data_IF_102529198469
#
_entry.id   IF_102529198469
#
_cell.length_a   1.000
_cell.length_b   1.000
_cell.length_c   1.000
_cell.angle_alpha   90.00
_cell.angle_beta   90.00
_cell.angle_gamma   90.00
#
_symmetry.space_group_name_H-M   'P 1'
#
loop_
_entity.id
_entity.type
_entity.pdbx_description
1 polymer ?
#
# COMPACT_ATOMS: atom_id res chain seq x y z
N UNK A 1 -5.18 7.74 25.56
CA UNK A 1 -6.15 6.71 25.60
C UNK A 1 -7.19 7.98 24.76
N UNK A 2 -7.08 9.06 24.65
CA UNK A 2 -8.35 9.98 24.53
C UNK A 2 -7.81 10.17 22.69
N UNK A 3 -7.09 10.50 22.57
CA UNK A 3 -6.30 10.20 20.91
C UNK A 3 -7.18 8.92 19.76
N UNK A 4 -6.64 8.31 20.58
CA UNK A 4 -6.84 6.77 19.79
C UNK A 4 -8.34 6.44 19.34
N UNK A 5 -9.49 6.99 19.86
CA UNK A 5 -11.04 6.79 19.37
C UNK A 5 -10.81 8.04 18.21
N UNK A 6 -10.54 8.87 17.86
CA UNK A 6 -10.78 9.92 16.93
C UNK A 6 -9.77 9.03 15.76
N UNK A 7 -8.80 8.18 15.34
CA UNK A 7 -8.27 7.20 14.65
C UNK A 7 -8.95 6.66 14.04
N UNK A 8 -9.23 6.68 12.15
CA UNK A 8 -9.90 5.59 11.35
C UNK A 8 -9.24 4.17 11.51
N UNK A 9 -9.88 3.02 11.33
CA UNK A 9 -9.85 1.88 11.30
C UNK A 9 -8.95 1.22 10.66
N UNK A 10 -8.17 1.67 9.70
CA UNK A 10 -7.20 1.50 8.60
C UNK A 10 -5.81 2.15 9.66
N UNK A 11 -5.68 3.44 9.62
CA UNK A 11 -4.67 3.97 10.99
C UNK A 11 -4.66 3.07 12.47
N UNK A 12 -5.72 2.69 12.55
CA UNK A 12 -5.72 1.89 13.77
C UNK A 12 -5.00 0.52 13.49
N UNK A 13 -5.13 -0.35 12.51
CA UNK A 13 -4.61 -1.08 11.77
C UNK A 13 -2.76 -1.45 12.07
N UNK A 14 -2.62 -0.13 11.35
CA UNK A 14 -1.02 -0.25 10.94
C UNK A 14 -0.39 0.36 12.32
N UNK A 15 -1.12 1.23 13.22
CA UNK A 15 -0.61 1.17 14.59
C UNK A 15 -0.61 0.09 15.60
N UNK A 16 -1.55 -0.39 15.50
CA UNK A 16 -1.42 -1.69 16.08
C UNK A 16 -0.13 -2.99 15.23
N UNK A 17 -0.06 -2.81 14.11
CA UNK A 17 0.76 -3.91 13.78
C UNK A 17 2.31 -3.65 14.46
N UNK A 18 2.44 -2.28 14.11
CA UNK A 18 3.79 -1.63 14.63
C UNK A 18 4.30 -2.05 16.42
N UNK A 19 3.00 -2.18 16.99
CA UNK A 19 3.40 -2.63 18.54
C UNK A 19 4.06 -3.56 19.09
N UNK A 20 4.38 -3.66 20.18
CA UNK A 20 4.72 -5.14 20.87
C UNK A 20 3.36 -5.96 21.36
N UNK A 21 3.91 -6.74 21.32
CA UNK A 21 2.13 -7.70 22.19
C UNK A 21 1.52 -7.25 22.78
N UNK A 22 2.62 -6.76 24.07
CA UNK A 22 2.35 -6.28 25.29
C UNK A 22 1.27 -4.74 25.28
N UNK A 23 1.75 -4.01 24.26
CA UNK A 23 1.42 -2.82 23.87
C UNK A 23 -0.54 -2.50 23.52
N UNK A 24 -0.04 -4.02 22.03
CA UNK A 24 -1.38 -3.84 21.34
C UNK A 24 -2.41 -4.58 22.61
N UNK A 25 -2.28 -5.21 23.10
CA UNK A 25 -3.09 -5.91 24.17
C UNK A 25 -3.87 -4.37 25.20
N UNK A 26 -2.73 -3.77 24.93
CA UNK A 26 -3.70 -2.24 25.97
C UNK A 26 -3.99 -1.25 25.37
N UNK A 27 -3.60 -1.30 23.94
CA UNK A 27 -4.31 -0.49 22.46
C UNK A 27 -6.28 -1.00 22.74
N UNK A 28 -5.57 -1.94 22.20
CA UNK A 28 -7.43 -3.07 21.69
C UNK A 28 -8.10 -3.21 23.11
N UNK A 29 -7.67 -2.62 24.59
CA UNK A 29 -8.48 -2.62 25.66
C UNK A 29 -8.89 -1.62 25.98
N UNK A 30 -8.24 -0.56 25.37
CA UNK A 30 -8.67 1.05 25.41
C UNK A 30 -9.68 1.69 24.25
N UNK A 31 -9.58 0.68 23.09
CA UNK A 31 -10.81 0.85 22.09
C UNK A 31 -12.50 0.35 22.25
N UNK A 32 -13.22 1.08 21.88
CA UNK A 32 -14.78 0.34 21.69
C UNK A 32 -14.89 -1.20 21.32
N UNK A 33 -15.57 -2.37 21.87
CA UNK A 33 -15.62 -3.20 21.78
C UNK A 33 -16.07 -3.32 19.67
N UNK A 34 -16.51 -2.39 18.85
CA UNK A 34 -16.72 -2.46 17.46
C UNK A 34 -15.70 -2.26 17.13
N UNK A 35 -14.56 -1.27 17.54
CA UNK A 35 -13.38 -0.89 16.80
C UNK A 35 -12.76 -2.06 16.85
N UNK A 36 -12.28 -2.72 17.74
CA UNK A 36 -11.57 -3.73 18.28
C UNK A 36 -11.75 -5.11 17.47
N UNK A 37 -13.19 -4.91 16.96
CA UNK A 37 -13.49 -6.64 16.17
C UNK A 37 -13.34 -6.03 14.50
N UNK A 38 -13.16 -4.66 14.01
CA UNK A 38 -13.01 -3.99 12.94
C UNK A 38 -10.82 -4.24 12.68
N UNK A 39 -10.36 -3.72 13.87
CA UNK A 39 -8.70 -4.24 13.92
C UNK A 39 -8.59 -4.98 13.67
N UNK A 40 -8.94 -5.73 14.94
CA UNK A 40 -8.99 -7.64 14.85
C UNK A 40 -9.24 -8.39 12.85
N UNK A 41 -10.28 -7.67 12.66
CA UNK A 41 -10.49 -8.50 10.79
C UNK A 41 -9.70 -7.66 9.87
N UNK A 42 -9.07 -6.46 10.35
CA UNK A 42 -8.25 -6.09 9.17
C UNK A 42 -7.00 -6.44 10.03
N UNK A 43 -6.49 -6.61 10.80
CA UNK A 43 -5.18 -7.21 10.80
C UNK A 43 -5.12 -8.94 10.14
N UNK A 44 -6.17 -9.77 10.18
CA UNK A 44 -6.58 -11.02 9.66
C UNK A 44 -6.15 -10.95 7.80
N UNK A 45 -6.27 -10.23 7.25
CA UNK A 45 -5.40 -9.81 6.09
C UNK A 45 -4.10 -10.27 5.91
N UNK A 46 -3.57 -10.31 4.46
CA UNK A 46 -1.95 -10.24 4.36
C UNK A 46 -1.47 -8.31 4.65
N UNK A 47 -0.45 -8.68 4.58
CA UNK A 47 0.58 -7.39 5.22
C UNK A 47 0.27 -6.65 3.50
N UNK A 48 0.21 -5.56 3.35
CA UNK A 48 0.38 -5.11 2.17
C UNK A 48 -0.58 -5.28 0.98
N UNK A 49 -1.69 -5.56 1.70
CA UNK A 49 -3.04 -5.57 1.00
C UNK A 49 -4.21 -4.68 1.30
N UNK A 50 -5.05 -4.98 -0.04
CA UNK A 50 -6.05 -4.00 0.04
C UNK A 50 -7.33 -4.08 1.15
N UNK A 51 -7.16 -5.53 1.79
CA UNK A 51 -7.93 -5.46 3.32
C UNK A 51 -7.29 -4.76 4.68
N UNK A 52 -5.60 -4.70 4.04
CA UNK A 52 -5.53 -3.76 5.58
C UNK A 52 -5.66 -1.94 5.00
N UNK A 53 -5.41 -1.53 4.12
CA UNK A 53 -5.63 -0.28 3.91
C UNK A 53 -7.00 0.29 3.21
N UNK A 54 -7.89 -0.73 3.46
CA UNK A 54 -9.57 0.09 3.44
C UNK A 54 -9.73 0.22 4.69
N UNK A 55 -10.77 1.85 4.13
CA UNK A 55 -11.56 1.94 5.37
C UNK A 55 -12.65 1.30 5.62
N UNK A 56 -13.40 0.93 6.45
CA UNK A 56 -14.49 0.42 7.05
C UNK A 56 -16.08 1.10 7.16
N UNK A 57 -15.86 2.65 6.53
CA UNK A 57 -17.23 3.84 6.39
C UNK A 57 -17.13 4.01 4.86
N UNK A 58 -18.19 3.79 4.49
CA UNK A 58 -18.17 3.85 3.10
C UNK A 58 -19.82 4.51 2.79
N UNK A 59 -20.34 4.98 1.68
CA UNK A 59 -21.35 5.24 1.32
C UNK A 59 -21.77 4.32 0.56
N UNK A 60 -22.84 3.53 0.59
CA UNK A 60 -23.73 2.17 -0.57
C UNK A 60 -25.14 2.72 -0.27
N UNK A 61 -25.36 2.70 -1.62
CA UNK A 61 -27.27 3.08 -2.16
C UNK A 61 -27.59 2.34 -3.13
N UNK A 62 -28.81 1.47 -2.72
CA UNK A 62 -29.76 0.78 -3.63
C UNK A 62 -29.04 1.49 -5.19
N UNK A 63 -29.12 0.06 -6.23
CA UNK A 63 -28.91 0.53 -7.29
C UNK A 63 -30.14 0.87 -8.37
N UNK A 64 -31.53 0.79 -7.40
CA UNK A 64 -32.75 1.28 -7.81
C UNK A 64 -33.53 2.42 -7.58
N UNK A 65 -32.32 2.85 -6.49
CA UNK A 65 -32.87 4.42 -6.40
C UNK A 65 -32.74 5.47 -7.31
N UNK A 66 -33.71 6.73 -7.59
CA UNK A 66 -33.04 7.70 -8.65
C UNK A 66 -32.26 9.09 -7.59
N UNK A 67 -31.79 9.72 -8.18
CA UNK A 67 -31.05 10.74 -7.35
C UNK A 67 -31.81 11.65 -6.05
N UNK A 68 -32.77 11.94 -6.40
CA UNK A 68 -33.60 12.10 -5.49
C UNK A 68 -33.87 11.53 -3.99
N UNK A 69 -34.10 10.25 -3.99
CA UNK A 69 -34.06 9.51 -2.70
C UNK A 69 -32.23 9.27 -2.30
N UNK A 70 -31.34 9.16 -3.15
CA UNK A 70 -30.13 9.34 -2.58
C UNK A 70 -29.71 10.45 -2.12
N UNK A 71 -29.99 11.81 -2.08
CA UNK A 71 -30.21 12.95 -1.60
C UNK A 71 -30.69 13.53 -0.75
N UNK A 72 -32.10 12.63 -0.34
CA UNK A 72 -32.62 12.54 0.91
C UNK A 72 -31.98 11.59 2.18
N UNK A 73 -31.35 10.33 1.52
CA UNK A 73 -30.75 9.62 1.82
C UNK A 73 -29.61 9.48 3.33
N UNK A 74 -28.41 10.72 2.12
CA UNK A 74 -27.62 11.55 2.51
C UNK A 74 -27.78 12.63 3.46
N UNK A 75 -28.86 13.23 3.42
CA UNK A 75 -29.14 14.11 4.42
C UNK A 75 -29.56 13.73 5.55
N UNK A 76 -29.93 12.50 5.55
CA UNK A 76 -30.84 11.94 6.79
C UNK A 76 -29.81 10.80 7.95
N UNK A 77 -28.86 10.24 7.30
CA UNK A 77 -27.89 9.73 7.94
C UNK A 77 -26.47 9.96 8.05
N UNK A 78 -26.53 11.87 8.07
CA UNK A 78 -25.40 12.67 8.54
C UNK A 78 -24.75 11.53 9.54
N UNK A 79 -24.83 11.08 10.28
CA UNK A 79 -23.93 10.74 11.86
C UNK A 79 -23.31 9.59 11.64
N UNK A 80 -24.12 8.79 10.40
CA UNK A 80 -23.40 7.18 9.52
C UNK A 80 -22.82 7.30 9.07
N UNK A 81 -22.62 8.57 7.75
CA UNK A 81 -21.93 8.87 6.70
C UNK A 81 -20.35 8.82 7.34
N UNK A 82 -18.99 8.39 6.10
CA UNK A 82 -17.70 8.99 6.61
C UNK A 82 -17.66 11.09 6.72
N UNK A 83 -16.86 11.25 7.18
CA UNK A 83 -17.25 13.03 7.58
C UNK A 83 -16.31 13.34 5.52
N UNK A 84 -15.64 12.49 4.89
CA UNK A 84 -14.97 12.89 3.80
C UNK A 84 -15.99 11.60 2.64
N UNK A 85 -16.24 12.00 1.66
CA UNK A 85 -16.30 10.79 0.60
C UNK A 85 -17.02 11.20 -0.50
N UNK A 86 -16.10 10.95 -1.63
CA UNK A 86 -15.90 11.55 -3.10
C UNK A 86 -16.86 10.31 -4.14
N UNK A 87 -17.45 8.95 -3.41
CA UNK A 87 -17.85 8.25 -4.41
C UNK A 87 -19.02 7.72 -3.65
N UNK A 88 -19.99 7.36 -4.11
CA UNK A 88 -21.31 6.57 -3.90
C UNK A 88 -20.97 5.24 -4.97
N UNK A 89 -21.18 4.12 -4.21
CA UNK A 89 -21.56 2.80 -4.63
C UNK A 89 -22.50 2.59 -4.72
N UNK A 90 -22.84 1.81 -5.95
CA UNK A 90 -24.24 1.45 -5.90
C UNK A 90 -23.92 0.00 -5.29
N UNK A 91 -25.35 -0.62 -4.79
CA UNK A 91 -25.56 -1.64 -4.23
C UNK A 91 -26.36 -2.66 -5.07
N UNK A 92 -26.44 -3.79 -5.16
CA UNK A 92 -27.99 -5.03 -5.63
C UNK A 92 -28.10 -5.03 -3.79
N UNK A 93 -28.76 -5.95 -4.12
CA UNK A 93 -30.00 -6.43 -2.72
C UNK A 93 -28.93 -7.67 -2.41
N UNK A 94 -27.80 -7.92 -2.61
CA UNK A 94 -27.04 -8.72 -2.33
C UNK A 94 -26.01 -8.21 -2.12
N UNK A 95 -25.74 -7.13 -1.86
CA UNK A 95 -24.54 -5.69 -1.52
C UNK A 95 -23.64 -6.38 -2.02
N UNK A 96 -24.07 -7.01 -3.70
CA UNK A 96 -22.59 -6.84 -4.69
C UNK A 96 -22.96 -5.11 -5.39
N UNK A 97 -21.71 -4.64 -5.49
CA UNK A 97 -21.20 -3.44 -6.42
C UNK A 97 -21.44 -3.35 -7.77
N UNK A 98 -22.86 -2.56 -8.39
CA UNK A 98 -23.21 -2.43 -9.42
C UNK A 98 -22.97 -1.36 -10.49
N UNK A 99 -22.34 -0.25 -9.40
CA UNK A 99 -21.56 0.97 -9.96
C UNK A 99 -21.20 1.98 -9.09
N UNK A 100 -20.81 2.80 -9.34
CA UNK A 100 -19.60 3.96 -8.97
C UNK A 100 -20.67 5.60 -9.23
N UNK A 101 -21.00 6.33 -8.40
CA UNK A 101 -21.40 7.86 -8.82
C UNK A 101 -20.72 8.78 -8.51
N UNK A 102 -19.80 9.17 -9.00
CA UNK A 102 -19.11 10.70 -8.16
C UNK A 102 -20.01 11.78 -7.22
N UNK A 103 -19.99 12.20 -6.46
CA UNK A 103 -21.06 12.82 -5.52
C UNK A 103 -21.15 14.33 -6.58
N UNK A 104 -20.22 14.84 -7.33
CA UNK A 104 -20.52 16.14 -7.94
C UNK A 104 -21.72 15.31 -8.79
N UNK A 105 -21.58 14.31 -9.71
CA UNK A 105 -22.32 14.21 -10.75
C UNK A 105 -23.66 13.78 -10.34
N UNK A 106 -23.86 13.27 -8.98
CA UNK A 106 -25.23 13.05 -8.55
C UNK A 106 -25.80 14.47 -8.03
N UNK A 107 -24.99 15.91 -7.22
CA UNK A 107 -25.83 16.79 -7.66
C UNK A 107 -26.01 17.79 -8.69
N UNK A 108 -25.09 17.79 -9.59
CA UNK A 108 -25.67 17.83 -10.70
C UNK A 108 -26.51 17.37 -11.66
N UNK A 109 -26.96 16.30 -11.30
CA UNK A 109 -28.38 15.24 -11.89
C UNK A 109 -29.65 15.93 -11.37
N UNK A 110 -30.57 15.87 -12.16
CA UNK A 110 -31.97 16.03 -12.02
C UNK A 110 -32.50 14.90 -10.76
N UNK A 111 -33.33 15.19 -10.03
CA UNK A 111 -34.11 14.38 -8.62
C UNK A 111 -34.86 13.24 -9.26
N UNK A 112 -35.16 13.45 -10.48
CA UNK A 112 -35.92 12.46 -11.16
C UNK A 112 -34.89 11.03 -11.47
N UNK A 113 -33.91 11.73 -11.84
CA UNK A 113 -32.92 10.34 -12.55
C UNK A 113 -32.55 9.59 -12.33
N UNK A 114 -32.51 8.25 -12.82
CA UNK A 114 -32.43 7.07 -11.92
C UNK A 114 -30.70 6.65 -12.01
N UNK A 115 -30.35 6.49 -10.48
CA UNK A 115 -28.72 6.46 -10.76
C UNK A 115 -27.74 5.27 -11.38
N UNK A 116 -28.66 4.25 -11.54
CA UNK A 116 -28.08 3.83 -13.25
C UNK A 116 -27.46 4.06 -14.28
N UNK A 117 -27.84 5.31 -14.87
CA UNK A 117 -28.53 6.38 -16.36
C UNK A 117 -26.97 7.42 -15.41
N UNK A 118 -26.37 7.44 -13.93
CA UNK A 118 -25.36 8.58 -13.62
C UNK A 118 -24.49 8.04 -13.19
N UNK A 119 -24.40 6.30 -13.47
CA UNK A 119 -23.13 6.13 -12.49
C UNK A 119 -21.81 5.65 -13.53
N UNK A 120 -20.94 5.81 -13.12
CA UNK A 120 -19.45 5.84 -14.51
C UNK A 120 -19.40 4.63 -15.24
N UNK A 121 -19.16 4.43 -16.41
CA UNK A 121 -19.25 3.20 -17.56
C UNK A 121 -18.25 2.31 -17.01
N UNK A 122 -16.91 2.72 -16.41
CA UNK A 122 -16.02 1.60 -15.68
C UNK A 122 -16.53 1.54 -14.12
N UNK A 123 -16.92 0.43 -13.92
CA UNK A 123 -16.72 -0.07 -12.36
C UNK A 123 -15.66 -0.24 -11.92
N UNK A 124 -14.99 0.24 -11.69
CA UNK A 124 -13.32 -0.14 -10.60
C UNK A 124 -13.37 -0.77 -9.36
N UNK A 125 -13.13 -2.18 -9.36
CA UNK A 125 -13.25 -2.85 -8.07
C UNK A 125 -12.71 -3.06 -7.82
N UNK A 126 -11.75 -3.21 -6.25
CA UNK A 126 -10.71 -4.03 -5.81
C UNK A 126 -11.33 -5.19 -4.99
N UNK A 127 -10.46 -6.00 -5.15
CA UNK A 127 -10.25 -7.35 -4.25
C UNK A 127 -9.39 -6.97 -3.30
N UNK A 128 -9.84 -7.68 -2.11
CA UNK A 128 -9.66 -7.37 -0.28
C UNK A 128 -8.45 -7.82 -0.59
N UNK A 129 -7.68 -8.89 -1.16
CA UNK A 129 -6.43 -9.69 -1.47
C UNK A 129 -5.71 -8.87 -2.77
N UNK A 130 -6.05 -7.64 -3.48
CA UNK A 130 -5.15 -7.35 -3.94
C UNK A 130 -3.95 -6.75 -3.15
N UNK A 131 -2.59 -6.76 -3.60
CA UNK A 131 -1.29 -5.83 -3.31
C UNK A 131 -1.18 -4.36 -3.26
N UNK A 132 -1.35 -3.91 -2.33
CA UNK A 132 -0.96 -2.39 -1.91
C UNK A 132 -0.37 -1.46 -3.60
N UNK A 133 0.80 -2.01 -3.90
CA UNK A 133 1.18 -2.00 -5.11
C UNK A 133 0.42 -1.86 -6.23
N UNK A 134 0.06 -3.19 -6.47
CA UNK A 134 -1.38 -3.02 -7.69
C UNK A 134 -2.57 -2.25 -7.37
N UNK A 135 -2.63 -1.96 -5.99
CA UNK A 135 -4.02 -0.85 -5.38
C UNK A 135 -3.51 0.51 -6.09
N UNK A 136 -2.43 1.19 -5.89
CA UNK A 136 -1.90 2.03 -6.44
C UNK A 136 -1.68 2.44 -7.79
N UNK A 137 -1.06 1.13 -8.42
CA UNK A 137 -0.94 1.49 -9.63
C UNK A 137 -2.63 1.68 -10.23
N UNK A 138 -2.96 1.05 -9.91
CA UNK A 138 -4.52 0.87 -10.47
C UNK A 138 -5.30 2.45 -10.26
N UNK A 139 -4.65 3.41 -8.80
CA UNK A 139 -5.43 4.40 -9.06
C UNK A 139 -4.64 5.82 -9.66
N UNK A 140 -3.11 5.49 -9.83
CA UNK A 140 -2.78 6.42 -10.50
C UNK A 140 -3.13 6.26 -12.25
N UNK A 141 -3.16 4.81 -12.86
CA UNK A 141 -3.15 4.60 -14.04
C UNK A 141 -4.62 5.30 -14.23
N UNK A 142 -5.77 5.17 -13.80
CA UNK A 142 -6.91 5.41 -13.45
C UNK A 142 -7.54 6.81 -13.23
N UNK A 143 -6.48 7.33 -13.05
CA UNK A 143 -6.75 8.70 -12.03
C UNK A 143 -8.28 8.84 -11.06
N UNK A 144 -8.39 7.54 -10.08
CA UNK A 144 -9.46 7.15 -9.28
C UNK A 144 -9.19 7.78 -8.05
N UNK A 145 -10.31 8.18 -7.16
CA UNK A 145 -10.06 9.24 -6.22
C UNK A 145 -10.71 8.41 -4.75
N UNK A 146 -11.56 7.20 -5.15
CA UNK A 146 -11.79 6.31 -4.24
C UNK A 146 -12.18 4.68 -5.26
N UNK A 147 -11.70 3.72 -4.39
CA UNK A 147 -12.28 2.79 -5.04
C UNK A 147 -13.26 1.60 -4.02
N UNK A 148 -14.51 0.79 -4.54
CA UNK A 148 -14.66 -0.36 -3.50
C UNK A 148 -14.24 -1.24 -3.64
N UNK A 149 -13.96 -1.87 -2.54
CA UNK A 149 -13.47 -3.24 -1.85
C UNK A 149 -14.27 -3.95 -1.78
N UNK A 150 -14.06 -5.33 -2.03
CA UNK A 150 -15.10 -6.20 -2.46
C UNK A 150 -14.28 -7.66 -1.74
N UNK A 151 -15.29 -8.39 -1.11
CA UNK A 151 -14.50 -10.32 -1.04
C UNK A 151 -14.55 -10.81 -2.44
N UNK A 152 -14.28 -12.17 -2.33
CA UNK A 152 -14.63 -13.33 -3.01
C UNK A 152 -15.84 -13.56 -3.28
N UNK A 153 -16.95 -12.72 -2.42
CA UNK A 153 -18.15 -13.27 -3.72
C UNK A 153 -18.30 -11.85 -4.17
N UNK A 154 -17.39 -10.66 -4.34
CA UNK A 154 -17.86 -9.31 -5.16
C UNK A 154 -18.50 -8.83 -3.99
N UNK A 155 -19.09 -8.92 -2.89
CA UNK A 155 -19.85 -8.15 -1.78
C UNK A 155 -18.88 -6.99 -0.99
N UNK A 156 -19.30 -5.84 -1.56
CA UNK A 156 -18.78 -5.01 -0.75
C UNK A 156 -18.18 -5.23 1.03
N UNK A 157 -17.08 -4.49 1.27
CA UNK A 157 -16.38 -4.82 2.84
C UNK A 157 -16.28 -3.71 3.35
N UNK A 158 -15.62 -2.73 2.07
CA UNK A 158 -15.31 -1.36 2.67
C UNK A 158 -14.51 -0.91 1.11
N UNK A 159 -14.01 0.63 1.70
CA UNK A 159 -13.95 1.21 0.40
C UNK A 159 -11.60 1.64 0.52
N UNK A 160 -11.65 2.49 -0.31
CA UNK A 160 -9.76 2.47 -0.20
C UNK A 160 -10.04 4.01 -1.03
N UNK A 161 -8.88 5.26 -0.63
CA UNK A 161 -9.38 6.41 -1.26
C UNK A 161 -8.16 7.32 -1.48
N UNK A 162 -8.16 8.08 -2.26
CA UNK A 162 -6.68 8.32 -2.96
C UNK A 162 -5.86 8.93 -1.63
N UNK A 163 -6.04 9.64 -0.29
CA UNK A 163 -4.81 9.66 0.33
C UNK A 163 -4.65 8.49 1.03
N UNK A 164 -5.00 7.44 1.39
CA UNK A 164 -4.36 6.26 2.06
C UNK A 164 -2.88 5.60 0.62
N UNK A 165 -3.79 6.02 -0.35
CA UNK A 165 -3.19 5.41 -1.44
C UNK A 165 -1.43 6.52 -1.79
N UNK A 166 -1.96 7.69 -1.47
CA UNK A 166 -0.45 8.18 -1.49
C UNK A 166 0.47 7.92 -0.64
N UNK A 167 0.42 7.83 0.77
CA UNK A 167 1.09 7.33 1.30
C UNK A 167 1.88 5.97 1.00
N UNK A 168 0.98 4.68 0.44
CA UNK A 168 1.75 3.56 -0.34
C UNK A 168 2.35 3.89 -0.95
N UNK A 169 2.10 4.75 -1.70
CA UNK A 169 3.09 5.54 -3.00
C UNK A 169 4.52 5.83 -2.09
N UNK A 170 4.44 6.23 -1.09
CA UNK A 170 5.50 6.84 -0.95
C UNK A 170 6.24 5.95 -0.14
N UNK A 171 5.65 5.06 0.52
CA UNK A 171 5.93 3.38 1.19
C UNK A 171 7.30 2.86 0.18
N UNK A 172 6.46 2.67 -0.81
CA UNK A 172 6.92 1.63 -1.75
C UNK A 172 7.93 1.86 -2.67
N UNK A 173 8.17 3.66 -2.87
CA UNK A 173 9.02 4.41 -2.95
C UNK A 173 10.47 4.07 -2.05
N UNK A 174 9.89 3.95 -0.84
CA UNK A 174 11.05 4.16 0.14
C UNK A 174 11.79 2.98 0.75
N UNK A 175 10.81 1.79 0.25
CA UNK A 175 11.08 0.33 0.29
C UNK A 175 12.16 -0.14 -1.07
N UNK A 176 12.08 0.19 -2.15
CA UNK A 176 12.49 0.04 -3.32
C UNK A 176 13.89 0.77 -3.15
N UNK A 177 13.94 1.93 -2.53
CA UNK A 177 15.06 2.62 -2.86
C UNK A 177 16.22 1.81 -1.55
N UNK A 178 15.43 1.61 -0.47
CA UNK A 178 16.26 0.78 0.69
C UNK A 178 16.95 -0.68 -0.05
N UNK A 179 16.08 -1.63 -1.25
CA UNK A 179 16.25 -2.45 -1.70
C UNK A 179 17.42 -2.29 -2.18
N UNK A 180 17.70 -1.58 -3.10
CA UNK A 180 19.04 -0.75 -3.75
C UNK A 180 20.03 -1.05 -3.01
N UNK A 181 19.70 -0.13 -1.77
CA UNK A 181 20.98 -0.48 -0.58
C UNK A 181 21.12 -1.53 -0.28
N UNK A 182 20.78 -2.90 -0.24
CA UNK A 182 20.85 -3.81 0.16
C UNK A 182 20.18 -3.65 1.64
N UNK A 183 19.39 -2.55 1.84
CA UNK A 183 18.65 -2.81 3.50
C UNK A 183 17.36 -3.22 3.30
N UNK A 184 16.87 -3.85 4.51
CA UNK A 184 15.55 -4.14 4.58
C UNK A 184 15.02 -2.94 4.93
N UNK A 185 13.68 -3.30 5.24
CA UNK A 185 12.85 -2.24 6.04
C UNK A 185 13.75 -1.72 7.16
N UNK A 186 13.97 -0.48 7.67
CA UNK A 186 15.22 -0.42 8.58
C UNK A 186 14.27 1.16 9.31
N UNK A 187 13.69 1.07 10.40
CA UNK A 187 12.97 2.33 10.91
C UNK A 187 14.45 2.41 11.81
N UNK A 188 14.28 4.02 11.78
CA UNK A 188 15.18 4.69 12.64
C UNK A 188 15.29 4.77 14.21
N UNK A 189 14.40 4.07 14.52
CA UNK A 189 14.00 3.22 15.68
C UNK A 189 13.91 2.02 16.08
N UNK A 190 14.80 1.14 15.31
CA UNK A 190 14.81 -0.08 15.14
C UNK A 190 16.38 -0.60 16.33
N UNK A 191 16.13 -1.55 16.87
CA UNK A 191 17.25 -1.95 17.83
C UNK A 191 18.60 -2.27 17.07
N UNK A 192 19.86 -1.45 17.16
CA UNK A 192 20.88 -1.51 16.83
C UNK A 192 21.12 -3.18 16.12
N UNK A 193 20.99 -3.79 16.98
CA UNK A 193 21.16 -5.31 16.73
C UNK A 193 20.07 -6.10 15.82
N UNK A 194 19.32 -5.42 15.26
CA UNK A 194 18.14 -5.96 14.22
C UNK A 194 18.81 -5.61 13.54
N UNK A 195 19.20 -4.22 13.24
CA UNK A 195 19.68 -3.68 11.76
C UNK A 195 20.84 -3.98 11.50
N UNK A 196 21.98 -4.34 12.48
CA UNK A 196 23.09 -4.77 12.07
C UNK A 196 23.33 -6.27 11.37
N UNK A 197 22.19 -7.31 12.36
CA UNK A 197 22.02 -8.57 11.71
C UNK A 197 21.67 -8.25 10.60
N UNK A 198 20.64 -7.78 9.87
CA UNK A 198 20.31 -7.34 8.40
C UNK A 198 21.29 -7.33 7.63
N UNK A 199 21.80 -6.18 7.81
CA UNK A 199 23.08 -5.35 6.88
C UNK A 199 24.16 -6.64 7.17
N UNK A 200 24.43 -7.69 8.01
CA UNK A 200 25.33 -8.45 8.58
C UNK A 200 25.37 -9.06 7.07
N UNK A 201 24.25 -9.58 6.78
CA UNK A 201 23.70 -10.69 5.52
C UNK A 201 24.55 -10.17 4.42
N UNK A 202 23.66 -9.27 4.26
CA UNK A 202 24.43 -8.38 2.60
C UNK A 202 25.93 -8.32 2.55
N UNK A 203 26.78 -7.72 3.67
CA UNK A 203 28.08 -7.45 3.46
C UNK A 203 28.73 -8.62 3.66
N UNK A 204 28.37 -10.36 4.11
CA UNK A 204 28.77 -11.24 4.25
C UNK A 204 28.56 -11.78 2.86
N UNK A 205 27.72 -11.52 1.99
CA UNK A 205 27.22 -11.84 0.58
C UNK A 205 28.29 -11.24 -0.17
N UNK A 206 29.23 -10.31 -0.43
CA UNK A 206 29.62 -9.05 -0.72
C UNK A 206 31.28 -9.17 -0.20
N UNK A 207 31.32 -9.63 1.02
CA UNK A 207 32.26 -10.38 1.04
C UNK A 207 32.75 -11.31 0.15
N UNK A 208 32.31 -12.45 -0.18
CA UNK A 208 32.28 -14.03 -0.74
C UNK A 208 32.57 -13.43 -1.96
N UNK A 209 31.59 -12.24 -2.35
CA UNK A 209 31.65 -12.56 -3.99
C UNK A 209 33.65 -11.49 -4.18
N UNK A 210 33.73 -10.44 -3.23
CA UNK A 210 35.01 -10.06 -3.26
C UNK A 210 36.35 -11.11 -3.26
N UNK A 211 36.09 -12.07 -2.45
CA UNK A 211 36.83 -13.37 -2.31
C UNK A 211 37.03 -14.15 -3.84
N UNK A 212 35.33 -14.73 -4.03
CA UNK A 212 35.55 -15.36 -5.72
C UNK A 212 36.37 -14.38 -6.35
N UNK A 213 36.28 -13.07 -6.92
CA UNK A 213 37.06 -11.93 -7.49
C UNK A 213 38.85 -12.46 -7.07
N UNK A 214 38.87 -12.19 -6.18
CA UNK A 214 40.21 -12.39 -5.67
C UNK A 214 40.97 -13.61 -6.15
N UNK A 215 40.26 -14.94 -5.70
CA UNK A 215 40.72 -16.24 -6.69
C UNK A 215 41.01 -16.16 -8.07
N UNK A 216 40.05 -15.67 -8.61
CA UNK A 216 40.35 -15.08 -9.80
C UNK A 216 41.02 -14.60 -10.63
N UNK A 217 41.18 -13.32 -9.86
CA UNK A 217 42.64 -12.61 -10.40
C UNK A 217 43.78 -13.12 -9.57
N UNK A 218 44.51 -14.31 -8.94
CA UNK A 218 45.04 -14.91 -8.58
C UNK A 218 45.54 -15.78 -9.23
N UNK A 219 44.66 -16.52 -10.66
CA UNK A 219 45.24 -17.27 -11.38
C UNK A 219 45.60 -16.81 -12.85
N UNK A 220 45.88 -15.47 -12.85
CA UNK A 220 46.11 -14.61 -13.75
C UNK A 220 47.35 -13.75 -13.00
N UNK A 221 47.80 -14.21 -12.06
CA UNK A 221 48.88 -13.25 -11.57
C UNK A 221 50.55 -13.36 -12.20
N UNK A 222 50.47 -14.33 -13.02
CA UNK A 222 51.96 -14.60 -13.68
C UNK A 222 51.32 -13.85 -15.10
N UNK A 223 50.48 -13.36 -15.38
CA UNK A 223 49.77 -12.30 -16.76
C UNK A 223 50.22 -11.07 -16.07
N UNK A 224 49.68 -10.44 -15.00
CA UNK A 224 49.55 -9.08 -14.12
C UNK A 224 51.21 -8.98 -13.97
N UNK A 225 51.96 -9.79 -13.36
CA UNK A 225 53.52 -9.39 -13.15
C UNK A 225 54.26 -9.19 -14.23
N UNK A 226 54.10 -9.80 -15.60
CA UNK A 226 54.32 -9.29 -16.56
C UNK A 226 54.23 -8.27 -17.39
N UNK A 227 52.74 -7.40 -17.42
CA UNK A 227 52.33 -6.32 -17.58
C UNK A 227 51.78 -5.61 -16.38
N UNK A 228 52.73 -4.59 -15.78
CA UNK A 228 52.56 -3.92 -14.85
C UNK A 228 50.87 -3.24 -14.92
N UNK A 229 50.73 -2.70 -16.26
CA UNK A 229 49.52 -1.75 -16.38
C UNK A 229 48.69 -2.24 -16.47
N UNK A 230 48.34 -3.49 -16.44
CA UNK A 230 46.98 -4.22 -15.91
C UNK A 230 46.43 -3.73 -14.32
N UNK A 231 47.97 -3.87 -13.86
CA UNK A 231 47.23 -3.57 -11.81
C UNK A 231 46.85 -2.07 -11.75
N UNK A 232 47.34 -1.25 -12.62
CA UNK A 232 46.86 -0.20 -12.82
C UNK A 232 45.47 0.10 -13.28
N UNK A 233 44.92 -0.56 -14.17
CA UNK A 233 43.81 -0.71 -14.69
C UNK A 233 42.52 -0.88 -13.59
N UNK A 234 43.21 -1.86 -13.33
CA UNK A 234 42.04 -3.52 -11.94
C UNK A 234 41.17 -2.56 -11.74
N UNK A 235 41.66 -1.58 -10.65
CA UNK A 235 40.70 -0.45 -9.90
C UNK A 235 39.49 0.07 -10.89
N UNK A 236 40.14 0.76 -11.78
CA UNK A 236 39.53 1.37 -12.60
C UNK A 236 38.47 1.27 -13.61
N UNK A 237 38.44 -0.65 -14.15
CA UNK A 237 37.45 -1.52 -14.96
C UNK A 237 36.37 -1.92 -13.56
N UNK A 238 37.28 -2.05 -12.09
CA UNK A 238 35.67 -2.82 -11.36
C UNK A 238 35.28 -1.11 -10.46
N UNK A 239 35.58 0.00 -10.53
CA UNK A 239 34.75 1.02 -10.48
C UNK A 239 33.50 1.41 -11.30
N UNK A 240 34.82 1.43 -12.63
CA UNK A 240 33.09 1.89 -13.79
C UNK A 240 32.64 0.05 -13.74
N UNK A 241 32.89 -0.92 -13.78
CA UNK A 241 31.69 -2.08 -13.52
C UNK A 241 30.66 -1.90 -12.33
N UNK A 242 31.06 -1.18 -11.37
CA UNK A 242 30.18 -1.08 -10.36
C UNK A 242 29.42 -0.18 -10.67
N UNK A 243 29.61 1.14 -11.11
CA UNK A 243 28.72 2.30 -11.91
C UNK A 243 27.97 1.98 -12.68
N UNK A 244 28.58 0.93 -13.60
CA UNK A 244 27.34 0.69 -14.87
C UNK A 244 26.13 0.01 -14.10
N UNK A 245 26.76 -1.42 -12.86
CA UNK A 245 25.94 -1.66 -12.59
C UNK A 245 24.73 -1.03 -12.00
N UNK A 246 24.96 -0.15 -11.04
CA UNK A 246 24.24 0.41 -10.23
C UNK A 246 23.61 1.07 -10.89
N UNK A 247 23.58 2.02 -12.09
CA UNK A 247 23.09 2.86 -12.68
C UNK A 247 22.02 2.07 -13.69
N UNK A 248 22.13 1.14 -14.13
CA UNK A 248 21.33 0.31 -15.31
C UNK A 248 20.36 -0.37 -14.11
N UNK A 249 20.46 -0.79 -13.05
CA UNK A 249 19.91 -1.20 -12.03
C UNK A 249 19.14 0.06 -11.64
N UNK A 250 19.13 1.32 -11.11
CA UNK A 250 18.46 2.54 -10.65
C UNK A 250 17.57 3.00 -12.25
N UNK A 251 18.04 2.60 -13.21
CA UNK A 251 17.11 2.69 -14.62
C UNK A 251 15.86 1.97 -14.87
N UNK A 252 15.63 0.61 -13.98
CA UNK A 252 15.26 -0.47 -14.17
C UNK A 252 14.25 -1.04 -13.32
N UNK A 253 14.22 0.20 -11.61
CA UNK A 253 13.22 0.72 -10.44
C UNK A 253 12.70 1.71 -11.63
#
# INVERSE_FOLDING_TARGET
>A
ASKVSELDVDDAVDVVEDLEDSDKEEFLSNVSVKERRLIQEGLNYPEDSAGRLMQRKYVAINDKWNVGNAIDYLRKETDNLPEDFYDIFLISKDNIVTGIVPLGRLMSSNRNVDLVNIKNKQNRIINVLTDQEEVAYQFNKYAMVSAPVVNENNKIIGSITVDDVVDVIEEEREEDILKLGGVGHADIYDAVFSTTKLRFSWLLINLLTAVVASIVIGFFQASIEKVVALAVLMPIVASMGGNAGTQTLTVSV
#
